data_IF_600996551843
#
_entry.id   IF_600996551843
#
_cell.length_a   1.000
_cell.length_b   1.000
_cell.length_c   1.000
_cell.angle_alpha   90.00
_cell.angle_beta   90.00
_cell.angle_gamma   90.00
#
_symmetry.space_group_name_H-M   'P 1'
#
loop_
_entity.id
_entity.type
_entity.pdbx_description
1 polymer ?
#
# COMPACT_ATOMS: atom_id res chain seq x y z
N UNK A 1 17.77 -45.56 -39.99
CA UNK A 1 17.82 -44.81 -40.70
C UNK A 1 17.55 -43.54 -39.36
N UNK A 2 18.24 -42.81 -38.99
CA UNK A 2 18.77 -41.80 -38.16
C UNK A 2 17.86 -40.40 -38.11
N UNK A 3 16.39 -40.58 -37.40
CA UNK A 3 15.86 -39.61 -37.37
C UNK A 3 15.93 -38.41 -36.96
N UNK A 4 16.05 -37.12 -37.41
CA UNK A 4 16.64 -36.35 -36.56
C UNK A 4 15.65 -34.89 -36.01
N UNK A 5 15.80 -35.29 -34.41
CA UNK A 5 14.44 -34.14 -33.94
C UNK A 5 14.74 -32.91 -33.99
N UNK A 6 14.21 -32.22 -34.69
CA UNK A 6 14.32 -30.70 -34.37
C UNK A 6 13.70 -30.11 -33.06
N UNK A 7 14.27 -29.19 -32.27
CA UNK A 7 13.79 -28.80 -31.05
C UNK A 7 13.00 -27.24 -31.66
N UNK A 8 11.81 -26.89 -31.05
CA UNK A 8 11.07 -25.42 -31.16
C UNK A 8 11.72 -24.69 -29.71
N UNK A 9 11.90 -23.45 -30.45
CA UNK A 9 12.32 -22.56 -29.27
C UNK A 9 11.37 -21.38 -29.22
N UNK A 10 10.65 -21.12 -27.85
CA UNK A 10 9.71 -20.39 -28.14
C UNK A 10 10.10 -19.25 -27.26
N UNK A 11 10.40 -18.16 -27.48
CA UNK A 11 10.90 -16.76 -27.23
C UNK A 11 9.66 -15.54 -26.88
N UNK A 12 9.73 -15.28 -25.38
CA UNK A 12 8.99 -14.20 -25.08
C UNK A 12 9.81 -13.34 -24.15
N UNK A 13 9.51 -12.34 -24.85
CA UNK A 13 9.75 -10.54 -24.81
C UNK A 13 9.41 -10.23 -23.22
N UNK A 14 9.68 -9.67 -22.02
CA UNK A 14 9.11 -9.07 -21.38
C UNK A 14 9.79 -7.57 -21.24
N UNK A 15 9.07 -6.36 -21.18
CA UNK A 15 9.70 -5.26 -21.45
C UNK A 15 9.28 -4.44 -19.82
N UNK A 16 10.84 -5.35 -19.23
CA UNK A 16 11.03 -4.33 -18.05
C UNK A 16 12.39 -4.98 -17.41
N UNK A 17 13.14 -6.09 -17.72
CA UNK A 17 14.53 -6.54 -17.25
C UNK A 17 15.45 -6.56 -18.24
N UNK A 18 16.59 -5.98 -18.20
CA UNK A 18 17.53 -6.78 -18.98
C UNK A 18 18.31 -8.12 -18.34
N UNK A 19 17.63 -9.02 -19.11
CA UNK A 19 17.87 -10.43 -18.76
C UNK A 19 17.34 -11.51 -19.36
N UNK A 20 18.00 -11.91 -20.09
CA UNK A 20 17.48 -13.37 -21.26
C UNK A 20 17.81 -14.46 -20.10
N UNK A 21 16.62 -15.36 -19.33
CA UNK A 21 16.23 -16.35 -18.83
C UNK A 21 15.95 -17.37 -19.34
N UNK A 22 16.64 -18.38 -19.64
CA UNK A 22 16.68 -19.93 -20.11
C UNK A 22 15.67 -20.86 -19.23
N UNK A 23 14.78 -21.64 -19.72
CA UNK A 23 14.12 -22.41 -18.77
C UNK A 23 14.26 -23.63 -19.64
N UNK A 24 14.52 -24.72 -19.60
CA UNK A 24 14.06 -25.85 -20.35
C UNK A 24 13.37 -26.80 -19.78
N UNK A 25 12.15 -27.53 -19.81
CA UNK A 25 11.35 -28.16 -19.38
C UNK A 25 10.99 -29.28 -20.46
N UNK A 26 10.87 -30.41 -19.77
CA UNK A 26 10.24 -31.58 -20.20
C UNK A 26 9.10 -31.45 -20.99
N UNK A 27 8.83 -32.28 -21.84
CA UNK A 27 7.91 -32.17 -22.74
C UNK A 27 6.44 -32.69 -22.13
N UNK A 28 5.18 -32.22 -22.17
CA UNK A 28 4.20 -32.63 -21.13
C UNK A 28 3.70 -31.46 -19.88
N UNK A 29 4.25 -30.47 -19.81
CA UNK A 29 4.56 -30.07 -18.64
C UNK A 29 3.40 -28.37 -19.09
N UNK A 30 1.98 -28.06 -18.59
CA UNK A 30 0.87 -26.79 -18.85
C UNK A 30 1.54 -25.66 -17.81
N UNK A 31 1.39 -24.65 -18.12
CA UNK A 31 1.92 -23.67 -17.42
C UNK A 31 0.77 -23.12 -17.21
N UNK A 32 -0.32 -22.94 -16.02
CA UNK A 32 -1.57 -22.36 -15.68
C UNK A 32 -0.82 -21.30 -15.13
N UNK A 33 -2.00 -19.79 -15.71
CA UNK A 33 -2.15 -18.70 -14.62
C UNK A 33 -2.47 -18.85 -13.70
N UNK A 34 -1.64 -17.85 -12.51
CA UNK A 34 -2.34 -17.85 -11.24
C UNK A 34 -3.73 -16.63 -11.17
N UNK A 35 -5.17 -17.35 -11.34
CA UNK A 35 -6.41 -16.83 -10.81
C UNK A 35 -6.73 -17.19 -9.73
N UNK A 36 -6.48 -16.56 -8.80
CA UNK A 36 -7.08 -16.68 -7.26
C UNK A 36 -8.57 -16.73 -7.52
N UNK A 37 -8.44 -17.85 -6.94
CA UNK A 37 -10.59 -18.32 -7.08
C UNK A 37 -10.92 -18.53 -5.48
N UNK A 38 -11.94 -18.10 -5.36
CA UNK A 38 -13.02 -17.61 -3.63
C UNK A 38 -13.68 -18.46 -3.68
N UNK A 39 -13.73 -20.28 -4.21
CA UNK A 39 -14.58 -20.90 -3.90
C UNK A 39 -14.19 -22.38 -3.06
N UNK A 40 -15.20 -22.34 -1.91
CA UNK A 40 -14.61 -23.26 -0.94
C UNK A 40 -14.80 -24.84 -1.46
N UNK A 41 -14.64 -25.09 -2.08
CA UNK A 41 -14.93 -27.08 -2.54
C UNK A 41 -13.31 -27.48 -2.97
N UNK A 42 -12.67 -26.30 -3.52
CA UNK A 42 -11.37 -26.57 -4.31
C UNK A 42 -10.00 -26.76 -3.26
N UNK A 43 -10.44 -26.21 -1.90
CA UNK A 43 -9.83 -26.56 -1.21
C UNK A 43 -9.23 -27.44 -0.53
N UNK A 44 -10.08 -28.64 -0.74
CA UNK A 44 -10.03 -30.00 0.34
C UNK A 44 -8.84 -31.08 -1.21
N UNK A 45 -8.45 -30.49 -1.91
CA UNK A 45 -7.34 -30.79 -2.95
C UNK A 45 -6.12 -30.39 -2.82
N UNK A 46 -6.03 -28.77 -2.07
CA UNK A 46 -4.89 -28.50 -2.76
C UNK A 46 -4.48 -29.17 -0.77
N UNK A 47 -4.76 -29.60 0.19
CA UNK A 47 -3.98 -29.51 1.34
C UNK A 47 -3.75 -31.27 1.45
N UNK A 48 -4.28 -31.86 0.65
CA UNK A 48 -3.98 -33.41 0.60
C UNK A 48 -2.45 -33.38 0.06
N UNK A 49 -2.13 -32.59 -1.30
CA UNK A 49 -0.98 -32.91 -1.71
C UNK A 49 0.68 -32.25 -0.95
N UNK A 50 0.35 -31.52 -0.03
CA UNK A 50 1.54 -31.29 0.52
C UNK A 50 1.83 -31.74 2.01
N UNK A 51 1.51 -33.25 2.24
CA UNK A 51 1.69 -34.46 2.91
C UNK A 51 2.86 -35.30 2.05
N UNK A 52 3.01 -34.72 0.67
CA UNK A 52 4.03 -35.81 0.05
C UNK A 52 5.14 -34.80 -0.15
N UNK A 53 5.67 -33.65 0.24
CA UNK A 53 6.67 -32.56 0.16
C UNK A 53 7.63 -32.64 1.15
N UNK A 54 7.14 -33.00 2.46
CA UNK A 54 8.34 -33.50 3.60
C UNK A 54 9.45 -34.61 3.69
N UNK A 55 9.94 -35.36 2.66
CA UNK A 55 10.77 -36.20 2.79
C UNK A 55 11.70 -36.16 1.29
N UNK A 56 12.93 -35.60 1.79
CA UNK A 56 13.94 -35.26 1.35
C UNK A 56 15.26 -34.68 2.24
N UNK A 57 15.51 -35.71 3.00
CA UNK A 57 16.86 -35.75 3.86
C UNK A 57 17.93 -36.01 3.44
N UNK A 58 18.81 -35.32 2.43
CA UNK A 58 20.24 -35.54 1.94
C UNK A 58 21.22 -36.90 3.15
N UNK A 59 21.02 -38.32 2.28
CA UNK A 59 21.78 -38.79 3.40
C UNK A 59 23.22 -38.74 2.96
N UNK A 60 23.98 -37.87 3.22
CA UNK A 60 25.67 -38.64 3.23
C UNK A 60 26.41 -39.85 3.31
N UNK A 61 26.60 -40.32 2.73
CA UNK A 61 27.35 -41.94 2.46
C UNK A 61 28.74 -41.93 3.65
N UNK A 62 28.76 -42.81 4.47
CA UNK A 62 30.20 -42.51 5.31
C UNK A 62 30.60 -44.25 4.78
N UNK A 63 31.62 -44.34 3.71
CA UNK A 63 32.50 -45.49 3.50
C UNK A 63 32.88 -46.07 4.20
N UNK A 64 33.10 -47.07 4.71
CA UNK A 64 34.66 -47.53 5.74
C UNK A 64 35.29 -48.17 5.03
N UNK A 65 36.57 -47.95 5.33
CA UNK A 65 38.00 -49.00 4.52
C UNK A 65 38.76 -49.44 6.13
N UNK A 66 38.81 -50.57 6.33
CA UNK A 66 39.60 -51.83 7.14
C UNK A 66 40.59 -51.89 6.22
N UNK A 67 41.64 -51.67 7.57
CA UNK A 67 42.86 -52.45 7.40
C UNK A 67 44.23 -51.29 7.91
N UNK A 68 44.99 -52.25 8.84
CA UNK A 68 46.42 -52.04 8.76
C UNK A 68 47.28 -51.16 9.91
N UNK A 69 47.70 -51.23 11.13
CA UNK A 69 48.67 -51.02 11.47
C UNK A 69 49.52 -49.34 11.65
N UNK A 70 49.54 -49.52 13.10
CA UNK A 70 50.65 -48.50 14.05
C UNK A 70 51.65 -47.73 12.49
N UNK A 71 51.78 -46.04 13.02
CA UNK A 71 52.83 -45.38 13.52
C UNK A 71 53.00 -44.03 13.70
N UNK A 72 52.69 -43.66 14.87
CA UNK A 72 53.41 -42.17 15.31
C UNK A 72 52.71 -40.74 15.06
N UNK A 73 52.55 -39.98 15.28
CA UNK A 73 52.41 -38.41 15.65
C UNK A 73 51.82 -38.07 14.29
N UNK A 74 50.54 -37.35 14.92
CA UNK A 74 50.70 -35.83 14.50
C UNK A 74 48.92 -35.63 15.01
N UNK A 75 48.78 -35.40 16.91
CA UNK A 75 47.53 -35.32 17.24
C UNK A 75 47.44 -33.91 17.17
N UNK A 76 47.68 -32.84 16.90
CA UNK A 76 46.98 -31.52 16.77
C UNK A 76 47.27 -30.92 15.47
N UNK A 77 46.09 -29.99 15.03
CA UNK A 77 45.40 -29.46 15.12
C UNK A 77 43.60 -29.74 15.05
N UNK A 78 42.72 -30.62 15.33
CA UNK A 78 41.72 -30.76 14.87
C UNK A 78 40.64 -30.83 16.39
N UNK A 79 41.10 -30.29 17.32
CA UNK A 79 40.47 -29.74 18.81
C UNK A 79 40.30 -28.60 19.02
N UNK A 80 40.61 -27.46 18.26
CA UNK A 80 40.40 -26.25 18.33
C UNK A 80 39.40 -25.47 17.44
N UNK A 81 38.54 -26.01 16.57
CA UNK A 81 38.04 -25.57 15.73
C UNK A 81 36.04 -25.63 16.07
N UNK A 82 36.36 -26.19 17.37
CA UNK A 82 34.76 -26.74 17.58
C UNK A 82 34.33 -26.44 18.99
N UNK A 83 35.31 -25.44 19.05
CA UNK A 83 35.24 -24.19 20.59
C UNK A 83 35.06 -22.90 20.45
N UNK A 84 35.50 -22.44 19.10
CA UNK A 84 35.31 -21.33 18.35
C UNK A 84 34.17 -21.08 17.61
N UNK A 85 33.37 -21.78 17.27
CA UNK A 85 31.96 -22.12 16.43
C UNK A 85 31.04 -22.05 16.88
N UNK A 86 30.91 -21.95 18.52
CA UNK A 86 29.72 -21.39 19.08
C UNK A 86 29.40 -20.45 19.95
N UNK A 87 30.14 -19.50 19.83
CA UNK A 87 29.74 -18.28 20.35
C UNK A 87 29.93 -16.54 19.23
N UNK A 88 28.85 -17.03 18.09
CA UNK A 88 28.81 -15.74 17.53
C UNK A 88 27.77 -15.98 16.81
N UNK A 89 26.55 -16.26 17.50
CA UNK A 89 24.80 -16.02 16.94
C UNK A 89 24.16 -15.87 18.34
N UNK A 90 24.71 -15.23 19.07
CA UNK A 90 23.64 -14.11 20.12
C UNK A 90 23.89 -12.96 20.66
N UNK A 91 24.50 -12.20 19.89
CA UNK A 91 24.47 -10.96 19.55
C UNK A 91 23.57 -10.00 18.73
N UNK A 92 22.33 -9.54 18.70
CA UNK A 92 22.32 -8.15 17.45
C UNK A 92 21.13 -9.31 16.60
N UNK A 93 19.99 -9.45 17.31
CA UNK A 93 18.43 -8.95 17.01
C UNK A 93 18.50 -7.64 17.92
N UNK A 94 19.36 -7.01 17.56
CA UNK A 94 18.93 -5.51 17.61
C UNK A 94 17.94 -5.14 16.89
N UNK A 95 16.61 -5.12 17.47
CA UNK A 95 15.47 -5.02 17.29
C UNK A 95 15.76 -3.46 16.89
N UNK A 96 15.94 -3.26 15.43
CA UNK A 96 15.85 -1.67 15.05
C UNK A 96 14.55 -1.21 14.50
N UNK A 97 13.97 -1.01 15.81
CA UNK A 97 12.63 -0.24 15.30
C UNK A 97 13.04 1.35 15.08
N UNK A 98 13.22 1.43 13.51
CA UNK A 98 13.40 2.68 12.97
C UNK A 98 11.80 3.34 13.68
N UNK A 99 12.30 4.29 15.31
CA UNK A 99 11.20 5.08 15.06
C UNK A 99 10.79 5.83 14.20
N UNK A 100 9.82 5.74 12.95
CA UNK A 100 9.69 6.71 12.31
C UNK A 100 8.64 7.91 12.95
N UNK A 101 9.65 8.96 13.06
CA UNK A 101 8.98 9.65 13.54
C UNK A 101 7.68 10.52 12.98
N UNK A 102 6.98 10.58 14.22
CA UNK A 102 5.46 10.59 13.60
C UNK A 102 5.18 11.89 13.03
N UNK A 103 4.39 12.11 12.27
CA UNK A 103 3.85 13.34 11.37
C UNK A 103 3.13 13.91 12.25
N UNK A 104 2.96 15.19 12.50
CA UNK A 104 2.18 16.45 12.62
C UNK A 104 1.29 16.59 12.46
N UNK A 105 2.14 17.75 11.00
CA UNK A 105 1.68 18.42 10.33
C UNK A 105 1.38 18.07 9.25
N UNK A 106 0.39 18.06 8.10
CA UNK A 106 0.45 18.06 6.66
C UNK A 106 -0.25 19.44 6.25
N UNK A 107 -0.05 19.22 4.81
CA UNK A 107 -0.77 20.42 3.87
C UNK A 107 -1.20 19.94 2.61
N UNK A 108 -2.36 20.47 1.94
CA UNK A 108 -2.88 20.42 0.70
C UNK A 108 -2.80 21.70 0.40
N UNK A 109 -1.85 22.06 -0.83
CA UNK A 109 -2.09 23.30 -2.00
C UNK A 109 -3.19 22.75 -2.96
N UNK A 110 -4.48 23.57 -3.00
CA UNK A 110 -5.56 23.33 -4.00
C UNK A 110 -5.37 24.30 -4.68
N UNK A 111 -5.45 23.53 -6.17
CA UNK A 111 -5.58 24.10 -7.22
C UNK A 111 -6.38 23.94 -7.84
N UNK A 112 -7.30 25.10 -8.82
CA UNK A 112 -8.26 24.44 -9.35
C UNK A 112 -8.48 23.62 -10.77
N UNK A 113 -9.19 22.27 -10.83
CA UNK A 113 -9.70 21.84 -11.71
C UNK A 113 -10.28 22.73 -13.08
N UNK A 114 -9.98 22.47 -14.15
CA UNK A 114 -10.21 22.91 -15.77
C UNK A 114 -11.64 23.89 -15.64
N UNK A 115 -11.70 24.74 -15.75
CA UNK A 115 -12.21 25.99 -15.91
C UNK A 115 -13.00 26.07 -14.73
N UNK A 116 -12.52 26.28 -13.56
CA UNK A 116 -12.53 26.42 -12.56
C UNK A 116 -11.65 27.73 -11.84
N UNK A 117 -11.72 28.31 -10.83
CA UNK A 117 -10.88 29.21 -9.95
C UNK A 117 -10.44 28.50 -8.43
N UNK A 118 -11.12 28.04 -8.03
CA UNK A 118 -10.78 27.54 -7.10
C UNK A 118 -9.59 27.67 -6.20
N UNK A 119 -8.84 27.93 -5.37
CA UNK A 119 -7.69 27.84 -4.94
C UNK A 119 -7.44 28.62 -3.40
N UNK A 120 -6.28 27.48 -3.14
CA UNK A 120 -5.94 28.12 -1.32
C UNK A 120 -5.05 27.01 -0.84
N UNK A 121 -5.15 26.31 0.30
CA UNK A 121 -4.74 25.83 1.32
C UNK A 121 -5.50 25.31 2.26
N UNK A 122 -5.67 23.69 2.15
CA UNK A 122 -5.78 22.89 3.82
C UNK A 122 -4.88 22.48 4.56
N UNK A 123 -4.31 23.05 5.50
CA UNK A 123 -3.66 22.46 6.83
C UNK A 123 -4.28 21.27 7.42
N UNK A 124 -3.48 20.45 8.09
CA UNK A 124 -3.84 19.51 9.15
C UNK A 124 -2.94 19.75 10.26
N UNK A 125 -3.43 19.66 11.33
CA UNK A 125 -2.60 19.06 12.74
C UNK A 125 -2.71 18.04 13.88
N UNK A 126 -2.01 17.15 13.57
CA UNK A 126 -2.33 16.47 14.58
C UNK A 126 -2.73 16.97 16.00
N UNK A 127 -3.70 16.33 16.50
CA UNK A 127 -3.73 17.12 18.14
C UNK A 127 -4.71 16.30 19.15
N UNK A 128 -4.56 16.04 20.48
CA UNK A 128 -4.93 14.95 21.30
C UNK A 128 -6.56 14.54 21.18
N UNK A 129 -7.55 15.51 20.72
CA UNK A 129 -8.80 15.39 20.73
C UNK A 129 -8.95 15.20 19.42
N UNK A 130 -7.74 14.69 18.14
CA UNK A 130 -8.50 14.21 16.58
C UNK A 130 -6.98 15.09 16.23
N UNK A 131 -7.49 15.46 14.64
CA UNK A 131 -6.95 16.40 13.41
C UNK A 131 -7.87 17.28 13.35
N UNK A 132 -6.75 18.31 13.65
CA UNK A 132 -7.46 19.68 13.27
C UNK A 132 -7.18 20.42 11.91
N UNK A 133 -8.31 20.71 11.60
CA UNK A 133 -8.27 20.89 9.73
C UNK A 133 -9.12 22.11 9.54
N UNK A 134 -8.11 22.72 8.69
CA UNK A 134 -7.56 24.13 8.73
C UNK A 134 -8.08 24.95 7.08
N UNK A 135 -9.04 25.30 6.39
CA UNK A 135 -9.22 25.61 4.88
C UNK A 135 -9.03 26.49 5.13
N UNK A 136 -8.32 27.87 3.83
CA UNK A 136 -8.03 28.43 4.14
C UNK A 136 -8.57 29.01 1.93
N UNK A 137 -9.80 29.38 1.42
CA UNK A 137 -9.70 29.51 0.53
C UNK A 137 -10.77 30.43 -0.65
N UNK A 138 -10.30 30.72 -1.93
CA UNK A 138 -10.99 31.53 -2.57
C UNK A 138 -11.35 31.00 -4.11
N UNK A 139 -12.55 31.68 -4.77
CA UNK A 139 -12.90 32.12 -5.76
C UNK A 139 -13.68 30.84 -6.28
N UNK A 140 -14.82 30.45 -4.89
CA UNK A 140 -16.26 29.41 -5.33
C UNK A 140 -16.56 30.57 -4.73
N UNK A 141 -18.23 29.82 -5.62
CA UNK A 141 -19.81 30.49 -5.62
C UNK A 141 -20.04 30.56 -4.44
N UNK A 142 -20.99 31.83 -3.70
CA UNK A 142 -21.19 31.89 -2.42
C UNK A 142 -22.29 30.37 -2.27
N UNK A 143 -22.16 29.91 -1.13
CA UNK A 143 -22.86 29.11 0.18
C UNK A 143 -22.21 27.99 0.39
N UNK A 144 -22.53 27.03 0.36
CA UNK A 144 -22.20 25.47 1.00
C UNK A 144 -21.48 24.57 -0.09
N UNK A 145 -20.43 23.77 0.08
CA UNK A 145 -19.73 23.31 -1.02
C UNK A 145 -18.94 22.22 -0.11
N UNK A 146 -19.48 20.40 -0.92
CA UNK A 146 -19.06 19.77 -0.25
C UNK A 146 -17.26 19.81 -0.74
N UNK A 147 -16.57 18.77 0.55
CA UNK A 147 -15.25 19.06 1.16
C UNK A 147 -14.90 17.58 1.37
N UNK A 148 -14.35 16.54 0.59
CA UNK A 148 -14.13 15.12 1.28
C UNK A 148 -12.47 15.17 0.36
N UNK A 149 -11.65 14.01 2.02
CA UNK A 149 -10.50 13.27 1.69
C UNK A 149 -10.87 12.11 -0.14
N UNK A 150 -10.34 11.72 -0.91
CA UNK A 150 -10.55 11.21 -2.08
C UNK A 150 -9.73 10.19 -1.57
N UNK A 151 -9.56 9.03 -2.34
CA UNK A 151 -9.23 7.54 -1.83
C UNK A 151 -7.59 7.54 -2.97
N UNK A 152 -7.45 8.56 -4.04
CA UNK A 152 -6.22 9.06 -4.19
C UNK A 152 -5.64 10.20 -4.26
N UNK A 153 -3.89 10.33 -3.87
CA UNK A 153 -3.63 11.39 -4.87
C UNK A 153 -3.26 11.95 -6.25
N UNK A 154 -3.61 11.23 -6.67
CA UNK A 154 -3.71 11.29 -8.06
C UNK A 154 -4.67 12.61 -8.45
N UNK A 155 -4.11 13.48 -9.47
CA UNK A 155 -4.33 14.70 -9.90
C UNK A 155 -4.14 14.80 -11.25
N UNK A 156 -3.75 13.82 -11.95
CA UNK A 156 -3.62 13.74 -13.26
C UNK A 156 -4.62 14.26 -14.21
N UNK A 157 -5.90 13.96 -14.03
CA UNK A 157 -7.48 14.57 -14.86
C UNK A 157 -7.39 16.10 -14.53
N UNK A 158 -8.01 16.41 -15.53
CA UNK A 158 -7.95 17.81 -15.70
C UNK A 158 -9.79 18.38 -14.78
N UNK A 159 -10.18 17.35 -14.45
CA UNK A 159 -11.43 17.24 -13.73
C UNK A 159 -11.34 16.44 -12.38
N UNK A 160 -10.36 16.46 -11.99
CA UNK A 160 -9.94 15.40 -10.86
C UNK A 160 -10.63 14.06 -10.49
N UNK A 161 -11.00 13.54 -11.65
CA UNK A 161 -11.80 12.38 -11.29
C UNK A 161 -10.61 10.88 -11.11
N UNK A 162 -9.43 11.74 -11.62
CA UNK A 162 -7.86 10.55 -11.10
C UNK A 162 -7.74 10.37 -9.53
N UNK A 163 -8.28 11.24 -8.61
CA UNK A 163 -8.76 11.52 -7.29
C UNK A 163 -9.40 9.85 -7.06
N UNK A 164 -9.99 9.61 -7.58
CA UNK A 164 -11.24 8.62 -7.15
C UNK A 164 -12.56 8.87 -6.42
N UNK A 165 -13.05 7.64 -5.58
CA UNK A 165 -14.46 8.12 -4.35
C UNK A 165 -13.57 8.69 -3.38
N UNK A 166 -14.76 8.80 -2.18
CA UNK A 166 -14.19 9.18 -1.25
C UNK A 166 -13.16 8.32 -0.88
N UNK A 167 -12.28 9.14 0.74
CA UNK A 167 -11.09 8.00 1.13
C UNK A 167 -12.16 6.68 2.50
N UNK A 168 -12.20 5.83 2.24
CA UNK A 168 -13.14 5.04 3.04
C UNK A 168 -12.16 3.51 3.18
N UNK A 169 -11.23 3.66 4.10
CA UNK A 169 -10.58 2.72 4.74
C UNK A 169 -11.44 1.20 5.23
N UNK A 170 -12.53 1.69 5.99
CA UNK A 170 -12.85 0.88 6.41
C UNK A 170 -14.86 0.54 6.13
N UNK A 171 -14.81 0.97 5.01
CA UNK A 171 -16.56 0.25 4.14
C UNK A 171 -17.16 0.80 4.67
N UNK A 172 -16.96 2.15 5.25
CA UNK A 172 -18.31 2.99 5.95
C UNK A 172 -19.63 3.33 5.01
N UNK A 173 -20.88 3.75 5.24
CA UNK A 173 -21.79 4.35 4.18
C UNK A 173 -20.73 5.81 4.33
N UNK A 174 -21.35 6.96 3.29
CA UNK A 174 -21.04 8.64 3.25
C UNK A 174 -22.32 8.93 4.13
N UNK A 175 -21.46 9.48 4.75
CA UNK A 175 -22.20 10.80 6.50
C UNK A 175 -21.97 11.72 6.90
N UNK A 176 -22.06 12.40 7.95
CA UNK A 176 -22.36 13.82 8.26
C UNK A 176 -20.54 13.60 9.14
N UNK A 177 -19.66 14.56 9.19
CA UNK A 177 -18.12 14.44 9.77
C UNK A 177 -18.40 14.37 11.35
N UNK A 178 -19.43 14.38 11.99
CA UNK A 178 -19.51 13.96 12.89
C UNK A 178 -19.99 12.55 13.23
N UNK A 179 -20.54 11.50 12.82
CA UNK A 179 -21.19 10.50 12.33
C UNK A 179 -20.50 9.66 12.94
N UNK A 180 -20.34 8.55 13.22
CA UNK A 180 -19.96 7.25 14.01
C UNK A 180 -19.15 6.50 12.91
N UNK A 181 -20.22 6.27 11.79
CA UNK A 181 -20.41 5.62 10.56
C UNK A 181 -20.79 6.75 9.78
N UNK A 182 -18.72 6.81 8.89
CA UNK A 182 -19.37 7.84 7.80
C UNK A 182 -17.78 7.52 6.97
N UNK A 183 -17.47 7.46 5.49
CA UNK A 183 -16.29 7.57 5.29
C UNK A 183 -15.25 8.31 5.99
N UNK A 184 -14.09 7.76 5.84
CA UNK A 184 -13.01 8.60 6.94
C UNK A 184 -12.65 9.87 5.99
N UNK A 185 -12.81 9.85 4.87
CA UNK A 185 -12.78 11.12 4.19
C UNK A 185 -14.32 12.19 4.18
N UNK A 186 -15.32 11.79 4.65
CA UNK A 186 -16.32 12.71 4.73
C UNK A 186 -15.86 13.72 5.81
N UNK A 187 -14.99 15.15 5.08
CA UNK A 187 -15.26 16.84 5.92
C UNK A 187 -16.39 17.44 5.80
N UNK A 188 -17.32 16.79 5.07
CA UNK A 188 -19.12 17.76 5.21
C UNK A 188 -18.41 18.58 4.06
N UNK A 189 -19.46 19.59 4.30
CA UNK A 189 -19.55 21.03 4.13
C UNK A 189 -18.55 22.66 4.10
N UNK A 190 -17.80 22.88 3.34
CA UNK A 190 -17.28 24.34 3.58
C UNK A 190 -17.97 25.78 3.06
N UNK A 191 -18.57 26.84 3.76
CA UNK A 191 -19.10 27.71 3.42
C UNK A 191 -18.45 29.12 3.11
N UNK A 192 -18.83 29.19 1.75
CA UNK A 192 -18.41 30.33 1.04
C UNK A 192 -19.33 31.72 0.98
N UNK A 193 -18.54 33.12 1.54
CA UNK A 193 -18.71 33.71 1.91
C UNK A 193 -19.38 34.58 0.52
N UNK A 194 -20.22 36.25 0.61
CA UNK A 194 -20.55 36.71 -0.67
C UNK A 194 -19.22 36.50 -1.98
N UNK A 195 -18.15 36.68 -1.67
CA UNK A 195 -17.18 36.87 -1.88
C UNK A 195 -16.54 35.82 -2.46
N UNK A 196 -16.96 34.83 -2.24
CA UNK A 196 -16.82 33.73 -2.44
C UNK A 196 -15.17 32.94 -1.59
N UNK A 197 -15.19 33.17 -0.69
CA UNK A 197 -13.49 32.92 0.51
C UNK A 197 -14.47 32.15 1.60
N UNK A 198 -13.58 31.08 2.01
CA UNK A 198 -13.97 30.43 3.09
C UNK A 198 -12.77 30.39 4.23
N UNK A 199 -13.15 30.46 5.46
CA UNK A 199 -11.94 30.07 6.40
C UNK A 199 -13.00 28.97 7.52
N UNK A 200 -11.92 27.69 7.32
CA UNK A 200 -12.93 26.81 8.09
C UNK A 200 -11.85 26.63 9.21
N UNK A 201 -12.24 25.91 10.43
CA UNK A 201 -11.10 25.52 11.36
C UNK A 201 -12.26 24.82 12.05
N UNK A 202 -11.48 23.27 12.67
CA UNK A 202 -12.46 22.76 13.22
C UNK A 202 -11.49 21.05 13.48
N UNK A 203 -12.17 20.15 14.23
CA UNK A 203 -11.70 19.09 14.67
C UNK A 203 -11.88 17.74 14.07
N UNK A 204 -11.35 17.39 13.60
CA UNK A 204 -11.95 15.59 12.92
C UNK A 204 -11.55 14.12 13.87
N UNK A 205 -12.81 13.81 14.21
CA UNK A 205 -12.58 13.01 15.45
C UNK A 205 -11.74 11.40 14.51
N UNK A 206 -11.32 11.33 13.22
CA UNK A 206 -11.79 10.14 12.94
C UNK A 206 -10.20 9.59 11.66
N UNK A 207 -9.94 11.13 11.45
CA UNK A 207 -9.36 11.16 9.92
C UNK A 207 -7.51 10.71 10.86
N UNK A 208 -6.53 10.73 10.26
CA UNK A 208 -4.61 10.40 10.87
C UNK A 208 -4.00 10.88 10.28
N UNK A 209 -2.79 11.35 10.61
CA UNK A 209 -1.73 11.82 9.45
C UNK A 209 -0.73 10.75 9.46
N UNK A 210 -0.93 9.14 10.09
CA UNK A 210 -0.33 7.94 10.76
C UNK A 210 -0.84 6.74 10.58
N UNK A 211 0.00 5.54 10.59
CA UNK A 211 -0.59 3.91 11.03
C UNK A 211 -1.11 3.89 9.32
N UNK A 212 -1.83 2.75 9.40
CA UNK A 212 -2.68 2.41 7.92
C UNK A 212 -3.69 3.38 7.44
N UNK A 213 -4.46 4.02 8.18
CA UNK A 213 -5.62 4.65 7.32
C UNK A 213 -5.28 6.39 7.38
N UNK A 214 -3.96 6.56 7.12
CA UNK A 214 -3.37 8.03 6.81
C UNK A 214 -4.00 8.36 5.99
N UNK A 215 -4.45 9.90 5.85
CA UNK A 215 -5.03 10.96 4.85
C UNK A 215 -3.53 11.04 4.30
N UNK A 216 -2.13 11.42 4.18
CA UNK A 216 -1.15 11.37 3.80
C UNK A 216 -0.65 10.84 2.47
N UNK A 217 -0.61 11.68 1.23
CA UNK A 217 -0.78 10.97 -0.26
C UNK A 217 -1.92 11.00 -0.59
N UNK A 218 -3.00 11.50 -0.10
CA UNK A 218 -4.56 11.32 -0.55
C UNK A 218 -4.69 12.63 -0.86
N UNK A 219 -6.10 12.57 -1.98
CA UNK A 219 -6.41 14.36 -2.70
C UNK A 219 -7.57 15.03 -1.75
N UNK A 220 -7.10 15.89 -1.11
CA UNK A 220 -8.73 17.08 -1.13
C UNK A 220 -8.88 17.19 -2.39
N UNK A 221 -10.76 16.83 -2.20
CA UNK A 221 -11.39 17.96 -3.36
C UNK A 221 -12.37 18.67 -3.09
N UNK A 222 -12.58 19.50 -3.71
CA UNK A 222 -13.96 20.62 -3.11
C UNK A 222 -14.85 20.02 -4.15
N UNK A 223 -16.13 20.43 -4.00
CA UNK A 223 -16.95 20.26 -4.53
C UNK A 223 -18.05 21.64 -5.02
N UNK A 224 -18.25 21.71 -6.54
CA UNK A 224 -19.53 22.62 -6.98
C UNK A 224 -20.91 22.52 -5.80
N UNK A 225 -21.36 21.38 -5.74
CA UNK A 225 -22.60 21.68 -5.09
C UNK A 225 -22.45 21.38 -2.82
N UNK A 226 -23.42 21.59 -2.15
CA UNK A 226 -23.58 21.67 -1.42
C UNK A 226 -23.21 19.52 -1.27
N UNK A 227 -23.06 19.28 -0.25
CA UNK A 227 -23.28 17.72 0.40
C UNK A 227 -24.49 17.46 1.62
N UNK A 228 -25.60 16.32 0.89
CA UNK A 228 -26.73 16.31 1.61
C UNK A 228 -26.71 15.84 2.45
N UNK A 229 -25.52 14.89 3.02
CA UNK A 229 -25.32 13.96 3.99
C UNK A 229 -25.70 12.72 3.97
N UNK A 230 -27.01 12.41 2.62
CA UNK A 230 -27.75 11.02 2.69
C UNK A 230 -27.69 10.42 1.53
N UNK A 231 -27.23 10.48 0.08
CA UNK A 231 -27.20 10.34 -1.16
C UNK A 231 -26.23 9.85 -0.79
N UNK A 232 -25.96 8.00 -1.25
CA UNK A 232 -25.22 7.55 -1.14
C UNK A 232 -24.16 7.27 -2.87
N UNK A 233 -23.07 7.23 -3.19
CA UNK A 233 -22.12 6.68 -1.92
C UNK A 233 -21.44 8.67 -2.00
N UNK A 234 -21.93 10.00 -2.46
CA UNK A 234 -21.48 10.83 -2.47
C UNK A 234 -21.56 12.08 -1.87
N UNK A 235 -23.20 11.80 -1.51
CA UNK A 235 -23.60 13.16 -0.54
C UNK A 235 -24.27 14.30 -2.17
N UNK A 236 -23.71 13.44 -2.85
CA UNK A 236 -24.83 14.33 -4.49
C UNK A 236 -23.98 16.02 -4.78
N UNK A 237 -22.78 15.96 -4.17
CA UNK A 237 -22.53 17.34 -3.77
C UNK A 237 -21.61 17.70 -5.23
N UNK A 238 -22.25 17.10 -6.11
CA UNK A 238 -21.85 17.43 -7.56
C UNK A 238 -20.44 17.10 -8.27
N UNK A 239 -19.63 18.03 -9.46
CA UNK A 239 -18.38 18.24 -9.64
C UNK A 239 -17.88 18.84 -9.24
N UNK A 240 -16.41 18.30 -9.58
CA UNK A 240 -15.14 18.95 -8.32
C UNK A 240 -14.55 20.31 -9.01
N UNK A 241 -14.55 20.85 -8.38
CA UNK A 241 -14.18 22.22 -8.80
C UNK A 241 -12.58 22.84 -8.19
N UNK A 242 -11.74 21.72 -7.21
CA UNK A 242 -10.73 22.38 -6.92
C UNK A 242 -9.82 20.74 -6.35
N UNK A 243 -8.60 20.60 -6.43
CA UNK A 243 -8.07 19.41 -6.13
C UNK A 243 -6.90 19.83 -5.37
N UNK A 244 -6.00 19.53 -4.19
CA UNK A 244 -4.79 18.84 -3.61
C UNK A 244 -4.38 17.85 -3.35
N UNK A 245 -3.12 17.34 -3.40
CA UNK A 245 -2.58 16.13 -2.67
C UNK A 245 -2.08 16.39 -1.66
N UNK A 246 -2.57 15.45 -0.30
CA UNK A 246 -2.16 15.72 1.31
C UNK A 246 -0.40 15.89 1.13
N UNK A 247 0.19 16.29 1.28
CA UNK A 247 1.83 16.18 1.42
C UNK A 247 2.31 17.00 3.43
N UNK A 248 3.22 15.99 3.86
CA UNK A 248 3.73 16.46 5.13
C UNK A 248 3.75 18.04 4.60
N UNK A 249 3.84 18.22 6.17
CA UNK A 249 4.43 20.11 6.35
C UNK A 249 5.37 20.10 7.61
N UNK A 250 6.00 21.09 7.67
CA UNK A 250 7.18 21.35 8.55
C UNK A 250 7.38 21.57 9.97
#
# INVERSE_FOLDING_TARGET
>A
MTRTIRRRMVYISIPAISGTFHIETPIGTEIVPLFHATNPVKKRLYEGEKSKMQSNRVNVFTSFISGGAMKKYIVAPMLAFVLFGTQCVLAQKGNMSHEKSMVKRAIAVVTPTKGNSVRGTVSFEAGDKGLRVIANLTGLTPGHHGFHVHEFGDISSEDGSSAGGHFNPTGMPHSMPMSDKRHAGDMGNIDADAEGNVHLDYIDPVMKLNGPNSIIGHAVIIHSKEDDFKTQPTGNAGPRVAQGVIGIAK
#
